data_IF_161635508667
#
_entry.id   IF_161635508667
#
_cell.length_a   1.000
_cell.length_b   1.000
_cell.length_c   1.000
_cell.angle_alpha   90.00
_cell.angle_beta   90.00
_cell.angle_gamma   90.00
#
_symmetry.space_group_name_H-M   'P 1'
#
loop_
_entity.id
_entity.type
_entity.pdbx_description
1 polymer ?
#
# COMPACT_ATOMS: atom_id res chain seq x y z
N UNK A 1 -15.36 -13.55 -22.87
CA UNK A 1 -15.25 -12.37 -22.14
C UNK A 1 -14.87 -11.46 -21.49
N UNK A 2 -13.18 -11.76 -22.35
CA UNK A 2 -11.99 -10.84 -22.45
C UNK A 2 -11.89 -9.46 -23.07
N UNK A 3 -12.57 -10.26 -24.30
CA UNK A 3 -12.23 -9.41 -25.48
C UNK A 3 -13.41 -7.88 -25.64
N UNK A 4 -14.73 -8.36 -25.24
CA UNK A 4 -15.66 -8.20 -24.93
C UNK A 4 -15.66 -6.67 -24.11
N UNK A 5 -14.89 -6.90 -22.51
CA UNK A 5 -14.88 -6.24 -22.00
C UNK A 5 -13.40 -5.22 -22.06
N UNK A 6 -12.57 -5.20 -23.52
CA UNK A 6 -11.94 -4.11 -23.49
C UNK A 6 -12.68 -3.43 -24.69
N UNK A 7 -13.44 -3.75 -25.73
CA UNK A 7 -14.02 -3.36 -26.98
C UNK A 7 -15.14 -2.40 -26.66
N UNK A 8 -15.73 -2.82 -25.18
CA UNK A 8 -16.74 -2.27 -24.99
C UNK A 8 -16.86 -1.63 -23.33
N UNK A 9 -15.51 -0.64 -23.30
CA UNK A 9 -15.49 -0.38 -21.92
C UNK A 9 -16.32 1.10 -21.95
N UNK A 10 -17.10 1.81 -22.30
CA UNK A 10 -17.73 2.87 -22.39
C UNK A 10 -19.22 2.33 -21.30
N UNK A 11 -19.71 1.47 -21.24
CA UNK A 11 -20.95 0.93 -21.37
C UNK A 11 -20.97 0.24 -19.87
N UNK A 12 -19.27 0.16 -18.84
CA UNK A 12 -19.36 -0.60 -17.49
C UNK A 12 -19.10 0.39 -17.18
N UNK A 13 -18.06 1.31 -17.52
CA UNK A 13 -16.90 2.08 -16.43
C UNK A 13 -18.13 3.18 -15.74
N UNK A 14 -19.20 3.38 -15.78
CA UNK A 14 -19.92 4.75 -15.09
C UNK A 14 -20.98 4.00 -14.19
N UNK A 15 -20.36 3.45 -13.36
CA UNK A 15 -21.47 2.98 -12.09
C UNK A 15 -22.44 1.67 -12.06
N UNK A 16 -22.75 1.07 -12.76
CA UNK A 16 -23.64 0.04 -12.57
C UNK A 16 -22.80 -1.50 -13.50
N UNK A 17 -21.51 -1.66 -12.98
CA UNK A 17 -21.14 -2.80 -13.89
C UNK A 17 -21.06 -4.11 -13.96
N UNK A 18 -21.75 -4.36 -13.02
CA UNK A 18 -22.42 -5.66 -12.74
C UNK A 18 -23.53 -6.22 -13.59
N UNK A 19 -24.55 -5.22 -13.93
CA UNK A 19 -25.68 -5.36 -14.75
C UNK A 19 -25.00 -5.80 -15.90
N UNK A 20 -24.39 -5.00 -16.57
CA UNK A 20 -23.58 -5.33 -17.78
C UNK A 20 -22.74 -6.50 -17.90
N UNK A 21 -21.93 -6.80 -17.39
CA UNK A 21 -21.32 -7.84 -17.02
C UNK A 21 -22.23 -9.34 -16.87
N UNK A 22 -23.71 -9.11 -16.34
CA UNK A 22 -24.50 -10.46 -16.18
C UNK A 22 -25.06 -10.30 -18.03
N UNK A 23 -25.25 -9.33 -18.69
CA UNK A 23 -25.32 -9.38 -20.21
C UNK A 23 -24.50 -10.61 -20.77
N UNK A 24 -22.83 -10.45 -20.68
CA UNK A 24 -22.02 -10.76 -21.13
C UNK A 24 -21.85 -12.45 -20.79
N UNK A 25 -22.45 -12.36 -19.80
CA UNK A 25 -22.34 -13.83 -19.39
C UNK A 25 -23.41 -14.63 -19.73
N UNK A 26 -24.20 -13.97 -20.21
CA UNK A 26 -25.68 -14.96 -20.96
C UNK A 26 -25.37 -15.36 -22.40
N UNK A 27 -24.66 -14.41 -22.89
CA UNK A 27 -23.88 -14.32 -24.36
C UNK A 27 -22.96 -15.37 -24.49
N UNK A 28 -21.96 -15.82 -23.89
CA UNK A 28 -21.22 -16.86 -23.43
C UNK A 28 -21.65 -17.85 -23.56
N UNK A 29 -23.09 -18.06 -22.73
CA UNK A 29 -23.74 -19.00 -22.57
C UNK A 29 -23.54 -19.90 -21.01
N UNK A 30 -23.12 -18.94 -19.85
CA UNK A 30 -22.46 -19.04 -18.62
C UNK A 30 -23.81 -19.29 -17.93
N UNK A 31 -24.42 -19.74 -16.80
CA UNK A 31 -25.22 -19.80 -15.54
C UNK A 31 -25.54 -18.17 -14.85
N UNK A 32 -26.44 -17.54 -15.85
CA UNK A 32 -26.53 -16.26 -15.09
C UNK A 32 -26.88 -16.13 -13.32
N UNK A 33 -27.42 -17.10 -13.20
CA UNK A 33 -27.97 -17.23 -11.62
C UNK A 33 -26.65 -17.09 -10.79
N UNK A 34 -25.80 -18.09 -11.58
CA UNK A 34 -24.55 -18.93 -10.75
C UNK A 34 -23.23 -17.25 -11.05
N UNK A 35 -23.31 -16.40 -12.08
CA UNK A 35 -22.37 -15.53 -12.45
C UNK A 35 -22.64 -14.19 -11.46
N UNK A 36 -24.20 -14.24 -11.46
CA UNK A 36 -24.47 -12.78 -10.75
C UNK A 36 -23.79 -13.06 -9.19
N UNK A 37 -24.74 -14.30 -8.45
CA UNK A 37 -24.20 -14.66 -7.61
C UNK A 37 -22.73 -14.31 -7.44
N UNK A 38 -21.64 -14.83 -8.43
CA UNK A 38 -20.02 -14.72 -8.10
C UNK A 38 -19.92 -13.24 -8.21
N UNK A 39 -20.31 -12.12 -8.91
CA UNK A 39 -20.01 -10.86 -9.04
C UNK A 39 -20.52 -10.66 -7.43
N UNK A 40 -21.71 -10.76 -7.31
CA UNK A 40 -22.40 -10.18 -6.02
C UNK A 40 -21.60 -10.61 -4.86
N UNK A 41 -20.81 -12.33 -4.75
CA UNK A 41 -20.30 -12.68 -3.63
C UNK A 41 -18.56 -11.92 -3.55
N UNK A 42 -19.12 -11.13 -4.43
CA UNK A 42 -17.01 -11.07 -4.49
C UNK A 42 -15.76 -12.06 -4.81
N UNK A 43 -16.63 -13.33 -5.17
CA UNK A 43 -15.67 -13.78 -5.56
C UNK A 43 -14.30 -14.44 -5.86
N UNK A 44 -13.86 -12.92 -6.55
CA UNK A 44 -12.37 -13.23 -6.98
C UNK A 44 -11.71 -12.13 -6.72
N UNK A 45 -12.35 -11.06 -6.08
CA UNK A 45 -11.65 -10.15 -5.25
C UNK A 45 -10.52 -10.22 -4.35
N UNK A 46 -10.69 -11.66 -3.92
CA UNK A 46 -9.07 -12.37 -3.30
C UNK A 46 -8.12 -12.53 -4.31
N UNK A 47 -8.49 -13.07 -5.11
CA UNK A 47 -7.48 -13.30 -6.39
C UNK A 47 -7.28 -11.71 -6.95
N UNK A 48 -8.03 -11.24 -7.20
CA UNK A 48 -7.83 -9.63 -7.76
C UNK A 48 -6.66 -8.82 -7.15
N UNK A 49 -6.97 -8.90 -5.79
CA UNK A 49 -6.54 -8.67 -4.50
C UNK A 49 -5.13 -9.09 -4.90
N UNK A 50 -4.70 -10.56 -4.64
CA UNK A 50 -3.45 -11.19 -4.38
C UNK A 50 -2.76 -10.61 -5.53
N UNK A 51 -2.91 -10.36 -7.04
CA UNK A 51 -2.10 -10.12 -7.92
C UNK A 51 -1.80 -8.94 -8.14
N UNK A 52 -2.56 -7.99 -7.27
CA UNK A 52 -2.07 -6.31 -7.25
C UNK A 52 -1.27 -6.27 -6.04
N UNK A 53 -0.93 -6.70 -5.05
CA UNK A 53 0.54 -7.41 -3.94
C UNK A 53 1.48 -7.28 -5.06
N UNK A 54 1.17 -8.33 -5.62
CA UNK A 54 2.06 -9.32 -7.00
C UNK A 54 2.48 -7.80 -7.66
N UNK A 55 1.68 -7.18 -8.06
CA UNK A 55 2.18 -5.80 -8.71
C UNK A 55 3.02 -5.36 -8.30
N UNK A 56 2.72 -4.52 -7.09
CA UNK A 56 3.32 -3.24 -6.02
C UNK A 56 4.80 -4.01 -5.68
N UNK A 57 5.28 -5.52 -4.67
CA UNK A 57 5.89 -5.98 -4.51
C UNK A 57 7.18 -6.02 -5.74
N UNK A 58 6.51 -6.08 -6.84
CA UNK A 58 7.98 -5.94 -8.23
C UNK A 58 7.94 -4.58 -8.57
N UNK A 59 7.71 -3.42 -7.95
CA UNK A 59 8.18 -1.96 -8.24
C UNK A 59 7.25 -1.35 -9.26
N UNK A 60 5.88 -2.28 -9.41
CA UNK A 60 4.78 -1.66 -10.28
C UNK A 60 4.10 -0.49 -9.53
N UNK A 61 4.21 0.87 -10.22
CA UNK A 61 3.45 2.12 -9.55
C UNK A 61 2.83 2.15 -10.13
N UNK A 62 1.97 1.34 -11.65
CA UNK A 62 0.98 1.51 -12.58
C UNK A 62 1.41 0.76 -13.45
N UNK A 63 -0.31 0.02 -14.35
CA UNK A 63 -0.17 -0.66 -15.39
C UNK A 63 -0.48 0.09 -16.55
N UNK A 64 -0.22 -0.86 -17.66
CA UNK A 64 0.82 -2.01 -17.98
C UNK A 64 2.03 -2.39 -17.34
N UNK A 65 3.07 -2.87 -16.11
CA UNK A 65 4.18 -3.17 -16.28
C UNK A 65 4.10 -4.72 -16.46
N UNK A 66 5.68 -5.13 -16.89
CA UNK A 66 6.07 -6.54 -17.44
C UNK A 66 7.19 -7.24 -16.10
N UNK A 67 7.35 -8.26 -16.21
CA UNK A 67 8.56 -8.66 -15.67
C UNK A 67 9.27 -9.75 -16.58
N UNK A 68 10.93 -9.53 -17.12
CA UNK A 68 11.59 -9.91 -17.97
C UNK A 68 12.63 -10.94 -17.39
N UNK A 69 12.40 -11.98 -16.57
CA UNK A 69 13.59 -12.67 -15.84
C UNK A 69 13.67 -12.00 -14.64
N UNK A 70 12.52 -11.52 -14.18
CA UNK A 70 12.35 -10.71 -12.88
C UNK A 70 13.00 -9.31 -13.02
N UNK A 71 13.34 -8.70 -14.22
CA UNK A 71 13.90 -7.03 -14.31
C UNK A 71 12.38 -6.85 -15.21
N UNK A 72 12.01 -5.49 -14.36
CA UNK A 72 10.75 -4.40 -14.78
C UNK A 72 10.98 -3.85 -15.73
N UNK A 73 9.75 -3.73 -16.38
CA UNK A 73 9.91 -2.98 -17.74
C UNK A 73 8.16 -2.83 -17.67
N UNK A 74 8.46 -1.17 -17.64
CA UNK A 74 7.20 -0.62 -17.42
C UNK A 74 6.89 0.34 -18.51
N UNK A 75 5.60 0.35 -18.71
CA UNK A 75 4.57 0.44 -20.14
C UNK A 75 4.53 -0.24 -21.06
N UNK A 76 3.46 -0.27 -22.12
CA UNK A 76 3.29 -1.02 -23.21
C UNK A 76 4.16 -0.39 -24.53
N UNK A 77 5.06 -1.59 -24.19
CA UNK A 77 6.36 -1.99 -24.81
C UNK A 77 5.92 -2.40 -26.34
N UNK A 78 6.84 -1.71 -27.27
CA UNK A 78 7.02 -2.96 -28.56
C UNK A 78 7.51 -4.40 -28.62
N UNK A 79 7.37 -5.40 -29.52
CA UNK A 79 8.33 -6.46 -29.34
C UNK A 79 9.54 -6.19 -29.69
N UNK A 80 10.09 -5.68 -30.29
CA UNK A 80 11.87 -5.82 -30.18
C UNK A 80 12.30 -5.07 -28.69
N UNK A 81 11.22 -4.20 -28.14
CA UNK A 81 12.00 -3.79 -26.35
C UNK A 81 12.08 -4.70 -25.76
N UNK A 82 11.07 -5.90 -26.01
CA UNK A 82 11.11 -7.49 -24.88
C UNK A 82 12.31 -8.12 -25.82
N UNK A 83 12.72 -8.29 -27.29
CA UNK A 83 13.65 -8.96 -27.60
C UNK A 83 15.12 -8.43 -27.18
N UNK A 84 15.02 -6.89 -26.92
CA UNK A 84 16.18 -6.40 -26.10
C UNK A 84 16.63 -6.66 -25.02
N UNK A 85 15.13 -6.33 -24.25
CA UNK A 85 15.61 -6.53 -22.65
C UNK A 85 15.73 -8.36 -23.00
N UNK A 86 15.09 -9.36 -23.13
CA UNK A 86 15.44 -10.53 -23.30
C UNK A 86 16.86 -11.22 -23.88
N UNK A 87 17.51 -10.83 -24.60
CA UNK A 87 18.79 -10.68 -25.41
C UNK A 87 19.87 -9.74 -23.92
N UNK A 88 19.12 -8.50 -23.37
CA UNK A 88 20.28 -7.98 -22.63
C UNK A 88 20.06 -8.72 -21.14
N UNK A 89 19.00 -9.56 -20.31
CA UNK A 89 18.64 -10.46 -19.40
C UNK A 89 19.73 -11.78 -19.68
N UNK A 90 19.70 -12.33 -20.70
CA UNK A 90 20.75 -13.08 -21.11
C UNK A 90 21.89 -13.33 -21.07
N UNK A 91 22.36 -12.11 -21.89
CA UNK A 91 23.77 -11.84 -21.67
C UNK A 91 24.20 -11.45 -20.07
N UNK A 92 23.29 -11.19 -19.20
CA UNK A 92 23.68 -10.85 -17.87
C UNK A 92 23.74 -10.04 -17.42
N UNK A 93 23.28 -8.55 -18.69
CA UNK A 93 22.70 -7.41 -18.38
C UNK A 93 21.55 -6.90 -17.95
N UNK A 94 21.17 -5.45 -17.74
CA UNK A 94 20.05 -5.10 -16.69
C UNK A 94 18.89 -4.07 -17.94
N UNK A 95 17.96 -4.25 -17.90
CA UNK A 95 17.02 -3.28 -18.45
C UNK A 95 16.67 -1.83 -17.83
N UNK A 96 17.72 -0.62 -18.93
CA UNK A 96 17.55 0.53 -18.80
C UNK A 96 15.57 1.11 -18.64
N UNK A 97 15.62 1.72 -17.55
CA UNK A 97 14.21 2.16 -17.26
C UNK A 97 14.35 3.82 -18.17
N UNK A 98 13.28 4.07 -19.03
CA UNK A 98 13.64 5.83 -19.34
C UNK A 98 12.51 6.48 -18.24
N UNK A 99 12.46 5.82 -16.95
CA UNK A 99 12.81 7.31 -15.87
C UNK A 99 13.36 6.38 -14.54
N UNK A 100 14.59 5.57 -14.90
CA UNK A 100 15.52 4.68 -13.96
C UNK A 100 16.30 4.70 -14.76
N UNK A 101 17.31 4.66 -15.54
CA UNK A 101 18.33 4.41 -15.81
C UNK A 101 19.78 3.97 -15.15
N UNK A 102 19.60 3.32 -13.85
CA UNK A 102 20.10 2.98 -12.95
C UNK A 102 21.72 2.52 -13.47
N UNK A 103 22.60 3.18 -13.79
CA UNK A 103 23.89 3.06 -13.69
C UNK A 103 24.51 2.24 -12.45
N UNK A 104 25.04 1.27 -12.97
CA UNK A 104 25.03 0.54 -11.46
C UNK A 104 27.07 0.78 -10.81
N UNK A 105 27.19 1.50 -10.10
CA UNK A 105 28.12 1.85 -9.22
C UNK A 105 27.96 2.52 -7.46
N UNK A 106 28.87 1.43 -6.47
CA UNK A 106 28.52 1.44 -5.30
C UNK A 106 27.74 1.05 -3.86
N UNK A 107 27.41 0.16 -3.02
CA UNK A 107 26.47 -0.16 -2.49
C UNK A 107 26.50 1.06 -1.47
N UNK A 108 25.11 1.13 -1.51
CA UNK A 108 24.54 2.41 -0.63
C UNK A 108 25.25 2.36 0.78
N UNK A 109 26.14 3.24 1.02
CA UNK A 109 26.61 3.61 2.25
C UNK A 109 24.74 3.43 3.49
N UNK A 110 25.08 2.27 4.43
CA UNK A 110 23.92 2.40 5.10
C UNK A 110 23.10 3.85 5.51
N UNK A 111 21.87 3.87 5.11
CA UNK A 111 21.19 4.71 5.10
C UNK A 111 21.34 5.31 6.68
N UNK A 112 22.07 6.36 7.41
CA UNK A 112 22.49 6.97 8.27
C UNK A 112 21.25 7.14 9.02
N UNK A 113 21.32 5.69 10.31
CA UNK A 113 19.71 6.21 11.28
C UNK A 113 19.40 7.63 11.47
N UNK A 114 20.76 8.40 11.75
CA UNK A 114 20.79 9.90 11.82
C UNK A 114 20.67 10.68 10.88
N UNK A 115 19.86 10.24 9.82
CA UNK A 115 19.03 11.29 8.35
C UNK A 115 17.45 11.21 8.65
N UNK A 116 17.05 10.42 9.13
CA UNK A 116 15.77 10.37 9.61
C UNK A 116 15.26 10.30 10.84
N UNK A 117 14.91 11.75 11.62
CA UNK A 117 14.66 11.98 12.64
C UNK A 117 13.71 11.24 13.37
N UNK A 118 13.75 9.69 13.38
CA UNK A 118 12.40 8.94 14.63
C UNK A 118 12.33 8.83 15.77
N UNK A 119 11.98 10.02 16.57
CA UNK A 119 11.47 10.11 17.99
C UNK A 119 10.29 9.33 18.32
N UNK A 120 9.85 8.50 17.28
CA UNK A 120 8.03 8.39 17.33
C UNK A 120 8.37 6.87 17.14
N UNK A 121 6.90 6.58 17.56
CA UNK A 121 5.95 5.81 17.75
C UNK A 121 6.14 4.55 16.70
N UNK A 122 6.39 4.62 15.33
CA UNK A 122 6.10 3.89 14.27
C UNK A 122 7.00 3.38 14.25
N UNK A 123 8.15 3.45 14.83
CA UNK A 123 9.85 2.53 14.55
C UNK A 123 9.92 1.00 15.27
N UNK A 124 10.48 -0.13 14.99
CA UNK A 124 10.77 -1.19 15.71
C UNK A 124 11.74 -1.37 15.24
N UNK A 125 12.82 -2.57 16.04
CA UNK A 125 13.83 -2.87 16.12
C UNK A 125 14.96 -2.33 16.28
N UNK A 126 16.20 -2.47 16.39
CA UNK A 126 17.40 -2.38 16.79
C UNK A 126 17.93 -0.87 15.95
N UNK A 127 17.72 0.30 16.89
CA UNK A 127 18.27 1.45 15.87
C UNK A 127 19.89 1.29 14.76
N UNK A 128 20.43 0.50 15.52
CA UNK A 128 21.53 0.02 14.94
C UNK A 128 21.96 -1.43 14.02
N UNK A 129 20.74 -1.57 13.84
CA UNK A 129 20.62 -2.97 12.77
C UNK A 129 21.34 -2.60 11.44
N UNK A 130 22.16 -3.61 10.79
CA UNK A 130 23.13 -3.33 9.79
C UNK A 130 22.16 -2.74 8.28
N UNK A 131 20.49 -2.73 8.52
CA UNK A 131 19.57 -2.68 7.56
C UNK A 131 18.65 -2.11 8.03
N UNK A 132 17.97 -0.60 6.88
CA UNK A 132 16.93 0.33 7.37
C UNK A 132 16.13 -0.22 6.65
N UNK A 133 15.05 -0.25 6.83
CA UNK A 133 13.52 0.11 5.83
C UNK A 133 12.80 0.62 6.25
N UNK A 134 12.53 2.03 5.18
CA UNK A 134 11.60 3.25 5.71
C UNK A 134 10.38 3.06 4.31
N UNK A 135 8.91 2.67 5.03
CA UNK A 135 7.94 2.62 4.66
C UNK A 135 7.08 3.95 3.92
N UNK A 136 6.76 4.47 3.57
CA UNK A 136 5.42 5.42 2.98
C UNK A 136 4.41 4.49 2.93
N UNK A 137 2.99 4.75 3.63
CA UNK A 137 2.21 4.14 3.79
C UNK A 137 1.22 5.01 3.75
N UNK A 138 -0.14 4.06 3.36
CA UNK A 138 -1.41 5.11 3.46
C UNK A 138 -2.74 4.44 4.10
N UNK A 139 -2.53 4.66 4.94
CA UNK A 139 -4.13 3.71 5.71
C UNK A 139 -5.18 3.49 5.31
N UNK A 140 -5.79 4.13 4.26
CA UNK A 140 -6.59 3.72 3.28
C UNK A 140 -6.52 3.03 1.63
N UNK A 141 -5.26 3.09 1.78
CA UNK A 141 -5.11 2.41 0.54
C UNK A 141 -5.26 0.76 0.68
N UNK A 142 -5.99 -0.35 -0.09
CA UNK A 142 -6.17 -1.47 -0.05
C UNK A 142 -4.80 -2.15 -0.54
N UNK A 143 -3.83 -1.69 -0.82
CA UNK A 143 -1.93 -2.26 -0.66
C UNK A 143 -1.73 -2.21 0.42
N UNK A 144 -1.75 -1.04 0.91
CA UNK A 144 -0.87 -0.79 2.17
C UNK A 144 -1.49 -1.73 3.12
N UNK A 145 -2.63 -1.96 3.37
CA UNK A 145 -3.93 -2.63 4.25
C UNK A 145 -2.92 -4.50 3.83
N UNK A 146 -2.81 -4.91 2.76
CA UNK A 146 -2.05 -5.89 2.31
C UNK A 146 -0.92 -6.14 3.15
N UNK A 147 0.33 -5.01 2.96
CA UNK A 147 1.58 -4.86 2.99
C UNK A 147 1.17 -5.41 4.38
N UNK A 148 0.56 -4.57 5.32
CA UNK A 148 0.52 -4.58 7.10
C UNK A 148 -0.26 -5.88 7.78
N UNK A 149 -0.86 -6.47 6.58
CA UNK A 149 -1.09 -7.27 7.11
C UNK A 149 -0.86 -8.96 6.89
N UNK A 150 -0.24 -9.19 5.91
CA UNK A 150 0.18 -10.15 5.02
C UNK A 150 1.86 -10.44 4.72
N UNK A 151 2.15 -9.26 5.11
CA UNK A 151 3.75 -9.73 4.52
C UNK A 151 4.67 -8.67 5.86
N UNK A 152 4.09 -7.58 6.40
CA UNK A 152 5.00 -7.05 7.37
C UNK A 152 5.34 -8.05 8.90
N UNK A 153 4.21 -8.42 8.92
CA UNK A 153 4.05 -9.59 10.55
C UNK A 153 6.01 -10.31 10.41
N UNK A 154 5.62 -11.01 8.71
CA UNK A 154 6.95 -11.74 8.66
C UNK A 154 7.94 -10.74 9.01
N UNK A 155 7.83 -9.95 8.15
CA UNK A 155 9.39 -9.15 8.30
C UNK A 155 9.77 -8.47 9.17
N UNK A 156 9.12 -8.40 10.52
CA UNK A 156 8.76 -8.44 11.79
C UNK A 156 9.66 -9.53 12.59
N UNK A 157 9.17 -10.67 12.22
CA UNK A 157 9.58 -11.88 12.83
C UNK A 157 10.80 -12.06 12.50
N UNK A 158 10.82 -12.13 10.65
CA UNK A 158 12.36 -12.64 10.73
C UNK A 158 13.54 -11.84 10.39
N UNK A 159 12.91 -10.55 10.19
CA UNK A 159 14.34 -9.62 10.49
C UNK A 159 14.58 -8.55 11.24
N UNK A 160 13.43 -7.71 11.89
CA UNK A 160 12.91 -6.83 13.07
C UNK A 160 13.37 -7.38 14.65
N UNK A 161 12.79 -8.69 14.72
CA UNK A 161 13.07 -9.85 15.87
C UNK A 161 14.56 -10.18 15.99
N UNK A 162 15.06 -10.34 14.84
CA UNK A 162 16.36 -10.98 14.32
C UNK A 162 17.69 -9.89 14.41
N UNK A 163 17.65 -8.97 14.55
CA UNK A 163 18.12 -7.62 14.81
C UNK A 163 18.87 -7.51 13.46
N UNK A 164 17.92 -7.75 12.65
CA UNK A 164 18.64 -7.58 11.21
C UNK A 164 18.26 -6.14 10.58
N UNK A 165 17.08 -5.63 10.81
CA UNK A 165 16.32 -4.52 10.11
C UNK A 165 16.06 -3.65 11.30
N UNK A 166 15.94 -2.32 11.51
CA UNK A 166 15.53 -1.39 12.10
C UNK A 166 14.45 -0.61 11.21
N UNK A 167 12.95 -1.16 11.05
CA UNK A 167 11.88 -0.54 10.71
C UNK A 167 11.46 0.51 10.68
N UNK A 168 11.34 1.79 9.74
CA UNK A 168 10.46 3.12 10.33
C UNK A 168 9.29 3.05 9.40
N UNK A 169 8.01 3.42 9.89
CA UNK A 169 6.91 3.51 9.06
C UNK A 169 6.86 5.12 8.60
N UNK A 170 6.00 5.35 7.47
CA UNK A 170 6.11 7.09 7.22
C UNK A 170 5.11 7.48 6.76
N UNK A 171 3.75 8.46 7.38
CA UNK A 171 2.88 8.79 6.46
C UNK A 171 2.84 8.95 5.22
N UNK A 172 2.39 8.86 4.86
CA UNK A 172 1.96 9.33 2.67
C UNK A 172 0.76 9.18 2.65
N UNK A 173 -0.24 9.60 3.28
CA UNK A 173 -2.05 10.09 3.11
C UNK A 173 -1.92 10.04 1.12
N UNK A 174 -2.44 9.78 0.63
CA UNK A 174 -2.92 10.69 -0.57
C UNK A 174 -3.82 11.41 -1.11
N UNK A 175 -3.95 11.90 -0.27
CA UNK A 175 -5.66 12.88 0.13
C UNK A 175 -6.51 12.95 -0.64
N UNK A 176 -5.90 12.81 -2.59
CA UNK A 176 -7.12 13.06 -3.35
C UNK A 176 -7.89 12.09 -3.65
N UNK A 177 -6.84 10.56 -3.43
CA UNK A 177 -7.80 9.45 -3.67
C UNK A 177 -8.08 8.57 -2.22
N UNK A 178 -7.53 9.19 -1.18
CA UNK A 178 -7.61 8.40 -0.30
C UNK A 178 -7.81 9.51 1.57
N UNK A 179 -9.28 10.58 1.60
CA UNK A 179 -9.21 11.59 2.01
C UNK A 179 -9.22 10.92 3.65
N UNK A 180 -9.82 10.10 3.70
CA UNK A 180 -9.81 9.45 5.33
C UNK A 180 -8.58 8.97 6.04
N UNK A 181 -7.38 8.64 4.99
CA UNK A 181 -5.95 8.42 5.58
C UNK A 181 -5.03 8.96 6.46
N UNK A 182 -5.50 10.25 6.46
CA UNK A 182 -4.83 11.48 6.92
C UNK A 182 -5.27 11.12 8.33
N UNK A 183 -6.53 11.01 9.04
CA UNK A 183 -7.51 11.33 10.46
C UNK A 183 -6.37 9.65 10.90
N UNK A 184 -6.64 8.56 10.18
CA UNK A 184 -5.88 7.00 10.32
C UNK A 184 -4.79 7.24 11.12
N UNK A 185 -4.20 7.82 9.95
CA UNK A 185 -2.88 8.18 10.40
C UNK A 185 -2.13 8.92 11.73
N UNK A 186 -3.28 9.92 12.08
CA UNK A 186 -3.64 10.62 13.49
C UNK A 186 -3.76 9.46 14.63
N UNK A 187 -4.58 8.79 14.39
CA UNK A 187 -5.12 7.88 15.58
C UNK A 187 -3.75 7.03 15.80
N UNK A 188 -3.28 6.18 15.07
CA UNK A 188 -2.32 5.77 15.11
C UNK A 188 -0.92 6.12 16.41
N UNK A 189 -0.39 7.48 15.45
CA UNK A 189 -0.09 8.06 16.34
C UNK A 189 -0.06 8.52 17.79
N UNK A 190 -1.53 8.93 18.17
CA UNK A 190 -2.29 9.14 19.40
C UNK A 190 -2.04 8.03 20.05
N UNK A 191 -2.35 7.12 19.94
CA UNK A 191 -1.92 5.27 20.67
C UNK A 191 -0.65 4.83 21.13
N UNK A 192 0.33 5.75 19.90
CA UNK A 192 1.50 5.61 20.19
C UNK A 192 2.04 6.82 21.07
N UNK A 193 1.54 8.08 21.46
CA UNK A 193 1.57 8.41 22.93
C UNK A 193 1.77 7.66 23.82
N UNK A 194 0.94 6.41 23.52
CA UNK A 194 0.68 5.51 25.07
C UNK A 194 1.15 4.23 24.59
N UNK A 195 2.76 3.80 24.05
CA UNK A 195 2.77 2.98 23.61
C UNK A 195 2.47 2.02 22.41
N UNK A 196 1.56 2.13 22.39
CA UNK A 196 0.40 1.14 21.42
C UNK A 196 -0.18 1.65 20.01
N UNK A 197 1.14 1.96 19.29
CA UNK A 197 1.08 2.21 18.09
C UNK A 197 0.78 1.22 17.34
N UNK A 198 1.43 -0.24 16.96
CA UNK A 198 1.68 -0.70 16.01
C UNK A 198 0.56 -1.25 16.75
N UNK A 199 -0.56 -1.93 17.84
CA UNK A 199 -1.77 -2.49 17.85
C UNK A 199 -2.80 -2.21 17.53
N UNK A 200 -2.84 -0.45 17.54
CA UNK A 200 -3.67 0.45 16.64
C UNK A 200 -3.44 0.43 15.26
N UNK A 201 -2.13 0.65 14.90
CA UNK A 201 -2.12 0.57 13.48
C UNK A 201 -3.05 -0.74 13.09
N UNK A 202 -2.69 -1.70 13.66
CA UNK A 202 -2.98 -3.51 13.13
C UNK A 202 -4.59 -3.44 12.84
N UNK A 203 -5.28 -2.31 14.04
CA UNK A 203 -6.23 -2.44 14.33
C UNK A 203 -7.05 -2.01 13.16
N UNK A 204 -6.45 -0.34 12.40
CA UNK A 204 -6.90 0.41 11.51
C UNK A 204 -6.94 -0.28 10.48
N UNK A 205 -5.58 -0.78 10.01
CA UNK A 205 -5.98 -1.68 8.29
C UNK A 205 -6.61 -2.91 8.90
N UNK A 206 -6.86 -3.89 9.70
CA UNK A 206 -7.69 -5.00 9.92
C UNK A 206 -9.51 -4.35 9.40
N UNK A 207 -9.30 -3.02 10.00
CA UNK A 207 -10.99 -2.90 9.59
C UNK A 207 -11.36 -1.38 8.64
N UNK A 208 -10.58 -1.59 7.86
CA UNK A 208 -10.49 -0.42 6.71
C UNK A 208 -11.98 -0.50 5.87
N UNK A 209 -12.65 -1.51 6.30
CA UNK A 209 -13.92 -1.23 5.49
C UNK A 209 -15.18 -0.33 6.49
N UNK A 210 -14.46 -0.33 7.45
CA UNK A 210 -15.30 0.15 8.50
C UNK A 210 -15.42 1.91 8.81
N UNK A 211 -14.55 2.00 8.76
CA UNK A 211 -14.04 3.54 8.91
C UNK A 211 -13.42 4.14 7.47
N UNK A 212 -13.31 3.80 6.55
CA UNK A 212 -12.55 4.47 5.26
C UNK A 212 -14.46 4.99 4.56
N UNK A 213 -14.20 6.51 3.95
CA UNK A 213 -15.42 6.79 3.70
C UNK A 213 -16.31 7.26 4.59
N UNK A 214 -15.89 7.19 5.95
CA UNK A 214 -16.53 7.89 7.29
C UNK A 214 -16.57 9.25 7.59
N UNK A 215 -15.23 9.98 7.32
CA UNK A 215 -15.03 11.45 6.91
C UNK A 215 -14.88 11.61 8.78
N UNK A 216 -15.34 12.49 9.30
CA UNK A 216 -15.25 13.02 10.63
C UNK A 216 -16.25 11.87 11.41
N UNK A 217 -16.66 11.02 10.77
CA UNK A 217 -17.08 9.72 11.37
C UNK A 217 -16.23 8.66 12.01
N UNK A 218 -15.03 8.52 11.64
CA UNK A 218 -14.43 7.58 11.54
C UNK A 218 -13.64 7.72 12.77
N UNK A 219 -13.57 8.67 13.45
CA UNK A 219 -13.11 9.16 14.95
C UNK A 219 -13.50 8.41 15.92
N UNK A 220 -15.02 8.28 15.77
CA UNK A 220 -15.84 7.88 17.09
C UNK A 220 -15.13 5.59 16.99
N UNK A 221 -14.87 5.58 15.57
CA UNK A 221 -14.43 4.28 15.56
C UNK A 221 -13.01 3.74 16.27
N UNK A 222 -12.11 4.99 15.99
CA UNK A 222 -10.50 5.04 16.65
C UNK A 222 -10.71 5.35 17.97
N UNK A 223 -11.47 5.91 18.65
CA UNK A 223 -11.98 5.97 20.39
C UNK A 223 -12.32 4.48 20.68
N UNK A 224 -13.08 4.02 19.86
CA UNK A 224 -13.63 2.22 20.66
C UNK A 224 -12.41 1.42 20.10
N UNK A 225 -11.47 1.59 19.36
CA UNK A 225 -10.46 0.71 19.07
C UNK A 225 -9.27 1.23 20.21
N UNK A 226 -9.03 2.37 20.68
CA UNK A 226 -8.17 2.68 21.68
C UNK A 226 -9.08 2.01 23.09
N UNK A 227 -10.45 2.05 23.23
CA UNK A 227 -10.77 1.72 24.43
C UNK A 227 -10.87 0.31 24.58
N UNK A 228 -10.67 -0.71 23.23
CA UNK A 228 -10.76 -2.17 23.13
C UNK A 228 -8.81 -2.58 23.34
N UNK A 229 -7.85 -1.39 23.44
CA UNK A 229 -6.63 -1.46 23.59
C UNK A 229 -6.01 -1.45 24.75
N UNK A 230 -7.64 -1.15 25.64
CA UNK A 230 -7.23 -0.54 27.22
C UNK A 230 -6.53 0.77 27.34
N UNK A 231 -5.82 2.02 26.27
CA UNK A 231 -5.95 3.02 26.26
C UNK A 231 -6.49 4.04 27.19
N UNK A 232 -5.91 4.94 27.87
CA UNK A 232 -6.40 6.24 28.50
C UNK A 232 -7.16 7.23 27.58
N UNK A 233 -8.59 6.76 27.83
CA UNK A 233 -9.43 7.14 26.65
C UNK A 233 -9.61 8.72 26.22
N UNK A 234 -9.76 9.49 27.76
CA UNK A 234 -9.42 10.99 27.95
C UNK A 234 -8.42 11.66 27.42
N UNK A 235 -7.04 11.00 27.11
CA UNK A 235 -5.89 11.08 26.75
C UNK A 235 -5.95 10.91 25.11
N UNK A 236 -6.25 9.73 24.62
CA UNK A 236 -6.53 9.47 23.35
C UNK A 236 -7.26 10.53 22.61
N UNK A 237 -8.77 10.64 23.01
CA UNK A 237 -9.23 12.09 22.38
C UNK A 237 -9.01 13.29 22.29
N UNK A 238 -7.81 13.67 23.51
CA UNK A 238 -7.84 15.04 23.66
C UNK A 238 -6.78 15.29 22.67
N UNK A 239 -6.10 13.80 22.32
CA UNK A 239 -4.74 13.58 21.19
C UNK A 239 -5.37 13.85 19.76
N UNK A 240 -6.64 13.19 19.56
CA UNK A 240 -7.66 13.27 18.35
C UNK A 240 -7.49 14.84 18.02
N UNK A 241 -8.18 15.44 19.19
CA UNK A 241 -8.58 16.99 18.67
C UNK A 241 -7.50 17.95 18.93
N UNK A 242 -6.45 17.40 19.23
CA UNK A 242 -5.19 18.48 19.21
C UNK A 242 -4.66 18.77 17.50
N UNK A 243 -5.20 17.79 16.75
CA UNK A 243 -4.23 18.31 15.58
C UNK A 243 -2.81 17.74 15.84
N UNK A 244 -2.12 17.42 16.67
CA UNK A 244 -0.88 17.72 17.06
C UNK A 244 -0.06 17.20 16.25
N UNK A 245 -0.47 15.75 15.59
CA UNK A 245 0.46 15.05 14.71
C UNK A 245 0.07 15.52 12.72
N UNK A 246 -1.13 16.54 13.01
CA UNK A 246 -1.17 17.08 11.38
C UNK A 246 0.23 17.39 10.73
N UNK A 247 1.21 18.15 11.65
CA UNK A 247 2.27 18.66 11.14
C UNK A 247 3.53 17.25 10.62
N UNK A 248 3.01 16.59 11.65
CA UNK A 248 4.41 15.10 11.11
C UNK A 248 4.19 14.54 10.36
N UNK A 249 2.38 13.97 9.83
CA UNK A 249 1.87 13.51 8.73
C UNK A 249 2.13 14.35 7.58
N UNK A 250 2.06 15.42 7.86
CA UNK A 250 2.46 16.45 6.28
C UNK A 250 4.09 16.60 6.12
N UNK A 251 4.56 16.22 7.23
CA UNK A 251 6.40 16.60 7.26
C UNK A 251 6.85 15.06 6.56
N UNK A 252 6.00 14.09 7.19
CA UNK A 252 6.14 12.64 5.94
C UNK A 252 5.95 12.44 4.56
N UNK A 253 4.65 12.85 4.73
CA UNK A 253 4.50 13.17 2.77
C UNK A 253 5.37 14.27 2.11
N UNK A 254 5.47 15.41 3.12
CA UNK A 254 6.23 15.86 1.70
C UNK A 254 8.10 16.02 1.95
N UNK A 255 8.50 14.79 2.47
CA UNK A 255 9.58 14.38 2.57
C UNK A 255 9.02 13.38 1.52
N UNK A 256 8.87 12.02 1.33
CA UNK A 256 8.20 11.01 0.26
C UNK A 256 8.34 12.04 -1.39
N UNK A 257 7.84 13.53 -1.40
CA UNK A 257 7.56 13.89 -2.23
C UNK A 257 8.84 14.66 -2.58
N UNK A 258 9.40 14.86 -1.72
CA UNK A 258 10.96 15.47 -1.91
C UNK A 258 11.64 14.24 -2.37
N UNK A 259 11.79 12.72 -2.06
CA UNK A 259 12.28 11.87 -2.87
C UNK A 259 11.83 11.33 -3.88
N UNK A 260 10.68 11.88 -4.56
CA UNK A 260 9.85 11.61 -5.79
C UNK A 260 9.03 10.03 -5.81
N UNK A 261 8.34 9.98 -4.44
CA UNK A 261 7.71 8.79 -3.82
C UNK A 261 6.58 9.55 -4.49
N UNK A 262 5.50 8.54 -5.16
CA UNK A 262 3.96 9.15 -5.97
C UNK A 262 3.02 8.48 -5.75
N UNK A 263 3.23 6.98 -4.74
CA UNK A 263 2.90 5.97 -4.75
C UNK A 263 2.40 5.16 -3.30
N UNK A 264 1.30 4.39 -3.12
CA UNK A 264 1.87 3.70 -1.26
C UNK A 264 0.92 2.15 -1.83
N UNK A 265 1.91 1.17 -0.86
CA UNK A 265 3.34 1.17 -0.51
C UNK A 265 4.25 1.53 -1.51
#
# INVERSE_FOLDING_TARGET
MHDALFENLDQWSNNNANTVFVGYADENGLDTISFEACLEAGKYEEVIQADLDSGISHGISGTPSFLINGQLLVGAQPAAVFEAAIDTVTEGGTIASNDRQIEPSQPPAAPTPAAFNDEFAGAMGDPQAPVTIVEFTDYQCPYCARHSLDTMPDIVREMVDAGRVYYILKDLPLDQLHPDARSAAVAARCAGEQEMYWEMHDIIFDTQDEWAGQGAGANDLYIEYAVNLSLDDEAFEACLASGRFDQEVEANANEARALGISGTP
#
